data_IF_207227269521
#
_entry.id   IF_207227269521
#
_cell.length_a   1.000
_cell.length_b   1.000
_cell.length_c   1.000
_cell.angle_alpha   90.00
_cell.angle_beta   90.00
_cell.angle_gamma   90.00
#
_symmetry.space_group_name_H-M   'P 1'
#
loop_
_entity.id
_entity.type
_entity.pdbx_description
1 polymer ?
#
# COMPACT_ATOMS: atom_id res chain seq x y z
N UNK A 1 7.41 26.39 -1.35
CA UNK A 1 6.94 25.32 -2.46
C UNK A 1 7.53 23.93 -1.96
N UNK A 2 7.57 22.93 -1.54
CA UNK A 2 8.07 21.80 -1.61
C UNK A 2 7.47 21.26 -3.24
N UNK A 3 8.73 20.90 -3.98
CA UNK A 3 8.29 20.22 -4.80
C UNK A 3 8.22 18.62 -4.56
N UNK A 4 6.88 17.44 -4.72
CA UNK A 4 6.84 16.26 -4.03
C UNK A 4 8.18 15.63 -4.91
N UNK A 5 8.99 14.87 -4.24
CA UNK A 5 9.33 14.29 -5.02
C UNK A 5 9.73 12.79 -5.76
N UNK A 6 10.21 13.45 -6.85
CA UNK A 6 9.80 12.22 -7.43
C UNK A 6 10.65 10.65 -7.40
N UNK A 7 9.74 9.46 -6.95
CA UNK A 7 10.63 8.33 -6.65
C UNK A 7 11.19 7.98 -8.07
N UNK A 8 12.66 7.84 -7.75
CA UNK A 8 13.26 7.36 -9.35
C UNK A 8 13.81 5.93 -9.61
N UNK A 9 12.93 5.30 -10.39
CA UNK A 9 12.69 4.34 -10.85
C UNK A 9 12.42 4.07 -12.83
N UNK A 10 12.68 2.86 -13.13
CA UNK A 10 13.13 3.04 -14.60
C UNK A 10 11.56 2.86 -15.00
N UNK A 11 10.90 3.03 -15.27
CA UNK A 11 9.39 2.67 -15.03
C UNK A 11 8.86 3.99 -16.65
N UNK A 12 7.43 3.91 -17.08
CA UNK A 12 6.60 4.15 -17.91
C UNK A 12 5.68 4.91 -17.02
N UNK A 13 5.41 4.56 -15.97
CA UNK A 13 4.50 5.18 -14.26
C UNK A 13 5.66 6.57 -13.89
N UNK A 14 5.18 7.35 -13.20
CA UNK A 14 5.71 7.97 -12.51
C UNK A 14 4.86 7.74 -10.69
N UNK A 15 6.26 8.39 -9.57
CA UNK A 15 5.43 7.49 -8.21
C UNK A 15 5.95 8.86 -7.52
N UNK A 16 5.30 9.44 -6.21
CA UNK A 16 5.53 10.20 -5.99
C UNK A 16 4.34 9.64 -4.02
N UNK A 17 4.75 10.16 -3.27
CA UNK A 17 4.47 10.05 -1.63
C UNK A 17 3.45 11.09 -1.91
N UNK A 18 2.32 10.49 -0.91
CA UNK A 18 1.01 11.63 -0.68
C UNK A 18 2.15 12.22 0.20
N UNK A 19 1.12 13.65 -0.20
CA UNK A 19 1.53 14.86 0.45
C UNK A 19 0.80 16.12 0.72
N UNK A 20 0.46 16.90 1.24
CA UNK A 20 -0.48 18.08 1.39
C UNK A 20 -0.93 18.52 -0.37
N UNK A 21 0.12 18.58 -1.29
CA UNK A 21 0.28 19.10 -2.28
C UNK A 21 -0.45 18.19 -3.14
N UNK A 22 -0.38 17.07 -3.10
CA UNK A 22 -1.16 15.81 -4.26
C UNK A 22 -2.47 15.04 -3.28
N UNK A 23 -2.83 15.60 -2.26
CA UNK A 23 -4.36 15.24 -1.20
C UNK A 23 -5.08 15.51 -2.44
N UNK A 24 -5.43 16.42 -3.41
CA UNK A 24 -6.81 16.08 -4.18
C UNK A 24 -6.35 14.73 -5.42
N UNK A 25 -5.28 14.40 -5.94
CA UNK A 25 -5.17 13.45 -6.81
C UNK A 25 -5.22 12.33 -5.90
N UNK A 26 -4.88 11.74 -4.55
CA UNK A 26 -5.50 11.20 -3.84
C UNK A 26 -6.78 10.97 -3.67
N UNK A 27 -7.83 11.95 -3.59
CA UNK A 27 -9.46 12.15 -3.58
C UNK A 27 -9.84 11.67 -4.60
N UNK A 28 -9.20 12.22 -5.71
CA UNK A 28 -9.54 11.79 -6.93
C UNK A 28 -9.40 10.53 -7.43
N UNK A 29 -8.54 9.58 -7.41
CA UNK A 29 -8.10 8.22 -7.09
C UNK A 29 -9.36 7.35 -6.66
N UNK A 30 -9.53 8.05 -5.33
CA UNK A 30 -10.14 6.87 -4.82
C UNK A 30 -11.98 7.22 -5.13
N UNK A 31 -12.12 8.09 -4.87
CA UNK A 31 -13.13 8.94 -5.62
C UNK A 31 -14.43 9.02 -4.09
N UNK A 32 -15.75 9.20 -4.68
CA UNK A 32 -16.46 9.28 -3.75
C UNK A 32 -17.03 8.10 -2.62
N UNK A 33 -16.76 7.32 -3.15
CA UNK A 33 -16.49 5.87 -2.65
C UNK A 33 -15.55 5.11 -2.00
N UNK A 34 -14.62 5.82 -1.93
CA UNK A 34 -13.44 5.79 -0.77
C UNK A 34 -12.38 4.67 -1.14
N UNK A 35 -12.47 4.37 -2.43
CA UNK A 35 -12.04 3.19 -3.04
C UNK A 35 -13.23 2.08 -3.14
N UNK A 36 -12.96 1.26 -1.74
CA UNK A 36 -13.71 -0.16 -1.67
C UNK A 36 -14.64 0.66 -0.52
N UNK A 37 -15.81 0.86 -0.20
CA UNK A 37 -16.38 0.49 1.18
C UNK A 37 -16.42 1.46 1.53
N UNK A 38 -15.93 2.92 1.62
CA UNK A 38 -15.48 3.84 2.64
C UNK A 38 -14.21 3.60 3.31
N UNK A 39 -13.61 2.72 2.56
CA UNK A 39 -12.23 2.72 3.24
C UNK A 39 -11.08 3.70 3.71
N UNK A 40 -11.03 4.39 2.82
CA UNK A 40 -9.97 5.30 2.39
C UNK A 40 -8.50 4.90 3.36
N UNK A 41 -8.32 3.91 2.71
CA UNK A 41 -6.87 3.12 3.25
C UNK A 41 -6.96 2.90 4.89
N UNK A 42 -8.06 3.20 5.43
CA UNK A 42 -7.57 3.04 6.75
C UNK A 42 -7.90 2.00 7.26
N UNK A 43 -8.30 0.68 6.85
CA UNK A 43 -8.68 -0.62 7.38
C UNK A 43 -7.13 -1.21 8.28
N UNK A 44 -6.34 -0.78 7.86
CA UNK A 44 -5.31 -1.44 8.56
C UNK A 44 -4.85 -0.44 9.76
N UNK A 45 -4.79 0.99 9.69
CA UNK A 45 -4.62 2.35 10.59
C UNK A 45 -5.51 2.11 11.91
N UNK A 46 -6.44 1.28 11.59
CA UNK A 46 -8.05 1.54 12.71
C UNK A 46 -8.12 0.10 12.94
N UNK A 47 -8.63 0.12 14.75
CA UNK A 47 -9.46 -1.14 15.11
C UNK A 47 -10.41 -1.09 13.85
N UNK A 48 -11.36 -2.52 14.22
CA UNK A 48 -12.34 -2.41 13.42
C UNK A 48 -13.67 -1.84 13.94
N UNK A 49 -13.88 -1.41 15.49
CA UNK A 49 -14.60 -1.01 15.62
C UNK A 49 -14.59 0.55 14.80
N UNK A 50 -13.54 1.25 15.46
CA UNK A 50 -13.00 2.86 14.85
C UNK A 50 -13.75 2.98 13.09
N UNK A 51 -12.97 1.73 12.68
CA UNK A 51 -12.71 1.84 11.01
C UNK A 51 -14.48 2.03 10.65
N UNK A 52 -15.12 0.84 11.46
CA UNK A 52 -16.70 1.07 11.05
C UNK A 52 -17.62 1.84 11.82
N UNK A 53 -16.94 2.64 12.62
CA UNK A 53 -17.49 3.55 12.83
C UNK A 53 -17.50 5.01 12.12
N UNK A 54 -15.85 4.68 11.39
CA UNK A 54 -15.50 6.20 10.51
C UNK A 54 -15.84 5.90 9.10
N UNK A 55 -16.51 4.97 8.58
CA UNK A 55 -16.72 4.47 7.06
C UNK A 55 -17.56 6.04 6.12
N UNK A 56 -16.08 5.85 5.07
CA UNK A 56 -16.61 7.11 4.15
C UNK A 56 -16.25 8.29 4.91
N UNK A 57 -16.84 9.58 5.17
CA UNK A 57 -16.42 10.68 5.22
C UNK A 57 -15.48 11.00 5.98
N UNK A 58 -15.57 10.00 7.37
CA UNK A 58 -15.04 9.71 8.25
C UNK A 58 -13.27 9.10 8.59
N UNK A 59 -13.34 8.08 7.90
CA UNK A 59 -11.91 7.64 7.46
C UNK A 59 -11.56 8.11 6.36
N UNK A 60 -12.31 9.54 5.41
CA UNK A 60 -11.45 10.82 4.53
C UNK A 60 -10.86 11.17 5.56
N UNK A 61 -11.68 11.93 6.86
CA UNK A 61 -10.84 12.67 7.25
C UNK A 61 -10.06 12.28 8.31
N UNK A 62 -9.42 11.14 8.49
CA UNK A 62 -8.81 10.61 9.19
C UNK A 62 -7.36 10.46 8.50
N UNK A 63 -7.36 10.17 7.48
CA UNK A 63 -6.30 9.70 6.34
C UNK A 63 -5.79 11.39 5.91
N UNK A 64 -7.05 12.40 5.66
CA UNK A 64 -6.46 14.05 5.45
C UNK A 64 -5.59 14.16 6.54
N UNK A 65 -6.05 13.79 8.09
CA UNK A 65 -5.40 14.46 9.08
C UNK A 65 -3.71 13.66 8.98
N UNK A 66 -3.76 12.68 8.75
CA UNK A 66 -2.48 11.73 8.93
C UNK A 66 -1.78 12.34 8.30
N UNK A 67 -2.17 12.93 6.39
CA UNK A 67 -1.52 13.35 5.51
C UNK A 67 -1.17 14.83 6.22
N UNK A 68 -1.78 15.96 6.72
CA UNK A 68 -1.75 16.88 6.74
C UNK A 68 -0.79 17.09 8.17
N UNK A 69 -0.14 15.73 8.94
CA UNK A 69 0.83 16.01 10.09
C UNK A 69 1.72 15.26 9.21
N UNK A 70 2.19 15.67 7.83
CA UNK A 70 3.50 15.09 7.14
C UNK A 70 3.91 13.66 7.10
N UNK A 71 3.08 12.61 7.69
CA UNK A 71 3.07 11.42 7.56
C UNK A 71 2.61 10.72 6.11
N UNK A 72 3.91 11.12 5.54
CA UNK A 72 3.81 10.65 4.11
C UNK A 72 2.74 8.64 3.58
N UNK A 73 2.09 8.68 4.19
CA UNK A 73 1.49 7.20 4.43
C UNK A 73 1.52 6.08 3.46
N UNK A 74 1.61 6.48 2.13
CA UNK A 74 1.95 5.97 0.95
C UNK A 74 2.67 6.61 -0.34
N UNK A 75 2.40 5.69 -1.28
CA UNK A 75 2.58 6.33 -2.17
C UNK A 75 1.67 6.01 -3.58
N UNK A 76 1.49 7.63 -4.58
CA UNK A 76 0.70 6.93 -5.71
C UNK A 76 0.94 7.05 -6.85
N UNK A 77 0.79 6.35 -7.58
CA UNK A 77 0.95 5.92 -9.10
C UNK A 77 0.42 7.18 -9.94
N UNK A 78 1.12 7.42 -11.60
CA UNK A 78 0.59 8.31 -11.92
C UNK A 78 0.66 7.64 -13.54
N UNK A 79 0.10 8.07 -14.85
CA UNK A 79 0.21 7.90 -15.78
C UNK A 79 -0.48 9.06 -16.56
N UNK A 80 0.86 9.70 -17.51
CA UNK A 80 0.13 10.76 -18.11
C UNK A 80 -0.38 11.81 -17.43
N UNK A 81 0.31 12.34 -16.23
CA UNK A 81 -0.32 12.97 -14.55
C UNK A 81 -1.26 12.54 -14.18
N UNK A 82 -2.29 11.67 -14.55
CA UNK A 82 -2.97 10.91 -14.36
C UNK A 82 -2.82 10.10 -12.82
N UNK A 83 -3.75 10.34 -11.59
CA UNK A 83 -3.43 9.48 -10.68
C UNK A 83 -4.26 7.79 -10.62
N UNK A 84 -3.45 7.18 -11.04
CA UNK A 84 -3.67 5.38 -11.87
C UNK A 84 -3.94 4.39 -10.47
N UNK A 85 -2.86 5.00 -9.63
CA UNK A 85 -2.54 3.72 -8.81
C UNK A 85 -2.05 4.25 -6.83
N UNK A 86 -2.11 3.29 -6.13
CA UNK A 86 -1.94 3.91 -4.76
C UNK A 86 -1.30 2.21 -4.23
N UNK A 87 -0.74 2.76 -3.01
CA UNK A 87 0.35 1.46 -2.13
C UNK A 87 0.01 2.31 -0.62
N UNK A 88 -0.71 1.78 0.54
CA UNK A 88 0.01 2.17 1.63
C UNK A 88 1.63 1.73 2.13
N UNK A 89 2.16 2.60 2.75
CA UNK A 89 3.44 2.04 3.12
C UNK A 89 3.87 3.03 4.16
N UNK A 90 4.00 2.59 5.66
CA UNK A 90 4.80 2.68 6.50
C UNK A 90 5.44 2.17 7.32
N UNK A 91 5.98 2.46 8.51
CA UNK A 91 6.51 1.37 9.67
C UNK A 91 5.53 0.74 9.99
N UNK A 92 5.49 -0.66 10.28
CA UNK A 92 5.06 -1.83 10.49
C UNK A 92 3.99 -1.35 11.78
N UNK A 93 4.46 -0.65 12.49
CA UNK A 93 3.44 -0.37 13.89
C UNK A 93 2.81 0.59 13.89
N UNK A 94 2.70 0.89 12.85
CA UNK A 94 1.65 2.08 12.35
C UNK A 94 -0.02 1.28 11.97
N UNK A 95 0.65 0.41 11.38
CA UNK A 95 -0.72 -0.83 11.38
C UNK A 95 -1.13 -1.21 12.25
N UNK A 96 -2.48 -1.05 13.16
CA UNK A 96 -2.49 -1.65 14.48
C UNK A 96 -2.98 -3.21 13.91
N UNK A 97 -3.87 -3.24 13.03
CA UNK A 97 -4.85 -4.58 12.82
C UNK A 97 -3.06 -5.83 11.98
N UNK A 98 -2.08 -5.52 11.87
CA UNK A 98 -1.07 -6.28 11.56
C UNK A 98 -0.37 -6.48 12.61
N UNK A 99 -0.43 -5.74 13.78
CA UNK A 99 -0.03 -6.12 14.98
C UNK A 99 -0.75 -7.35 16.10
N UNK A 100 -2.37 -7.47 15.73
CA UNK A 100 -3.09 -7.72 16.58
C UNK A 100 -3.26 -8.92 15.53
N UNK A 101 -3.09 -8.92 14.75
CA UNK A 101 -3.22 -10.78 13.41
C UNK A 101 -2.47 -11.50 13.65
N UNK A 102 -3.26 -12.60 14.33
CA UNK A 102 -2.56 -14.05 14.72
C UNK A 102 -1.52 -14.96 13.56
N UNK A 103 -2.26 -14.48 11.94
CA UNK A 103 -1.10 -15.37 10.74
C UNK A 103 -0.19 -14.13 10.89
N UNK A 104 -0.50 -13.09 10.82
CA UNK A 104 0.74 -11.80 9.90
C UNK A 104 1.78 -11.05 11.47
N UNK A 105 1.08 -11.95 12.23
CA UNK A 105 2.29 -11.05 13.43
C UNK A 105 3.82 -11.42 12.90
N UNK A 106 4.32 -10.19 13.54
CA UNK A 106 5.93 -9.89 13.91
C UNK A 106 6.71 -11.53 13.24
N UNK A 107 7.87 -11.98 12.77
CA UNK A 107 8.80 -12.70 12.67
C UNK A 107 9.32 -12.81 13.31
N UNK A 108 10.19 -11.67 13.72
CA UNK A 108 11.41 -11.37 14.11
C UNK A 108 11.26 -9.45 14.35
N UNK A 109 12.30 -9.22 15.19
CA UNK A 109 12.37 -8.32 15.91
C UNK A 109 12.82 -7.06 15.02
N UNK A 110 12.93 -7.49 13.79
CA UNK A 110 13.66 -6.09 12.88
C UNK A 110 13.03 -5.00 12.65
N UNK A 111 13.28 -3.73 12.21
CA UNK A 111 12.61 -2.40 12.14
C UNK A 111 12.19 -2.77 10.49
N UNK A 112 10.86 -3.14 10.31
CA UNK A 112 10.27 -3.14 8.62
C UNK A 112 9.22 -2.46 8.52
N UNK A 113 8.74 -1.43 7.43
CA UNK A 113 8.11 -1.30 6.65
C UNK A 113 6.90 -1.77 5.52
N UNK A 114 5.92 -1.59 6.16
CA UNK A 114 4.85 -2.68 5.71
C UNK A 114 4.14 -2.32 4.39
N UNK A 115 3.68 -2.86 3.68
CA UNK A 115 2.53 -2.57 2.01
C UNK A 115 1.40 -3.69 2.12
N UNK A 116 0.30 -3.02 3.60
CA UNK A 116 -0.70 -3.84 3.32
C UNK A 116 -1.63 -3.88 2.31
N UNK A 117 -2.14 -2.78 1.86
CA UNK A 117 -3.04 -2.56 1.14
C UNK A 117 -2.32 -1.59 -0.64
N UNK A 118 -3.53 -1.65 -1.66
CA UNK A 118 -3.42 -1.67 -2.88
C UNK A 118 -4.33 -1.02 -2.94
N UNK A 119 -4.11 0.08 -3.95
CA UNK A 119 -5.58 0.65 -5.09
C UNK A 119 -4.80 0.58 -6.63
N UNK A 120 -5.88 0.13 -7.33
CA UNK A 120 -5.26 0.34 -8.88
C UNK A 120 -6.68 0.60 -9.83
N UNK A 121 -6.89 1.35 -10.44
CA UNK A 121 -7.83 1.50 -11.64
C UNK A 121 -8.07 0.60 -12.05
N UNK A 122 -9.41 0.01 -12.85
CA UNK A 122 -9.81 -0.83 -13.19
C UNK A 122 -9.04 -0.86 -14.74
N UNK A 123 -8.88 0.10 -15.34
CA UNK A 123 -8.46 -0.15 -16.56
C UNK A 123 -6.93 -0.60 -16.67
N UNK A 124 -5.82 0.19 -15.14
CA UNK A 124 -4.77 -0.15 -15.13
C UNK A 124 -4.38 -1.53 -14.48
N UNK A 125 -5.51 -2.73 -14.32
CA UNK A 125 -4.96 -3.71 -13.83
C UNK A 125 -4.75 -4.80 -14.44
N UNK A 126 -3.83 -5.47 -14.18
CA UNK A 126 -3.10 -7.02 -14.91
C UNK A 126 -2.15 -6.43 -16.20
N UNK A 127 -1.69 -4.97 -16.35
CA UNK A 127 -1.24 -4.63 -16.73
C UNK A 127 0.83 -4.21 -15.95
N UNK A 128 0.85 -5.03 -14.86
CA UNK A 128 1.96 -4.83 -14.24
C UNK A 128 2.16 -3.83 -13.35
N UNK A 129 1.54 -3.27 -13.14
CA UNK A 129 1.55 -1.77 -12.34
C UNK A 129 1.91 -1.93 -11.00
N UNK A 130 1.42 -3.04 -10.15
CA UNK A 130 1.58 -3.65 -8.84
C UNK A 130 3.03 -3.68 -8.78
N UNK A 131 3.52 -3.99 -9.97
CA UNK A 131 5.22 -4.88 -9.96
C UNK A 131 5.81 -3.55 -9.81
N UNK A 132 5.67 -2.04 -10.52
CA UNK A 132 5.99 -0.72 -10.40
C UNK A 132 5.60 -0.29 -9.55
N UNK A 133 4.79 -0.75 -9.01
CA UNK A 133 4.16 0.18 -7.69
C UNK A 133 5.38 -0.32 -6.31
N UNK A 134 5.87 -1.69 -6.33
CA UNK A 134 6.17 -2.64 -5.55
C UNK A 134 7.91 -2.35 -5.36
N UNK A 135 8.42 -1.93 -6.59
CA UNK A 135 9.64 -1.40 -6.76
C UNK A 135 9.43 0.30 -6.59
N UNK A 136 8.96 0.60 -6.83
CA UNK A 136 8.76 2.63 -6.48
C UNK A 136 8.86 2.14 -4.71
N UNK A 137 7.59 1.80 -4.39
CA UNK A 137 7.86 1.68 -2.98
C UNK A 137 9.56 1.29 -1.76
N UNK A 138 10.07 0.12 -2.55
CA UNK A 138 10.81 -0.10 -2.00
C UNK A 138 12.05 1.09 -2.17
N UNK A 139 12.60 1.70 -3.41
CA UNK A 139 13.19 2.77 -3.83
C UNK A 139 12.91 4.24 -2.59
N UNK A 140 11.27 4.21 -2.44
CA UNK A 140 10.71 4.87 -1.59
C UNK A 140 11.42 4.74 -0.25
N UNK A 141 11.31 3.65 -0.02
CA UNK A 141 12.05 3.12 1.60
C UNK A 141 13.40 3.27 1.91
N UNK A 142 13.99 2.66 0.00
CA UNK A 142 15.64 3.11 0.46
C UNK A 142 16.03 4.68 0.55
N UNK A 143 15.24 5.34 0.40
CA UNK A 143 15.45 7.06 0.05
C UNK A 143 15.20 7.12 1.83
N UNK A 144 14.34 6.63 2.75
CA UNK A 144 13.95 7.08 4.08
C UNK A 144 14.56 5.95 5.21
N UNK A 145 16.47 5.37 4.69
CA UNK A 145 16.87 4.58 5.31
C UNK A 145 16.46 3.27 5.72
N UNK A 146 15.17 2.95 5.26
CA UNK A 146 14.69 1.64 5.55
C UNK A 146 15.65 0.35 5.03
N UNK A 147 15.46 -0.76 5.54
CA UNK A 147 16.37 -1.63 5.19
C UNK A 147 15.74 -3.07 4.58
N UNK A 148 14.14 -2.92 5.12
CA UNK A 148 13.11 -4.39 5.19
C UNK A 148 11.80 -3.76 4.86
N UNK A 149 11.62 -3.77 3.55
CA UNK A 149 10.16 -3.83 2.95
C UNK A 149 9.26 -5.06 3.10
N UNK A 150 8.00 -5.40 4.03
CA UNK A 150 7.35 -6.19 3.74
C UNK A 150 5.90 -6.18 3.33
N UNK A 151 5.64 -7.46 2.91
CA UNK A 151 4.28 -7.29 2.21
C UNK A 151 3.37 -8.60 2.78
N UNK A 152 2.14 -8.70 1.99
CA UNK A 152 1.09 -9.59 2.52
C UNK A 152 0.14 -10.22 1.83
N UNK A 153 0.74 -10.49 0.31
CA UNK A 153 -0.45 -11.01 -0.54
C UNK A 153 -1.07 -11.86 -0.14
N UNK A 154 -2.43 -12.09 -0.73
CA UNK A 154 -2.71 -13.24 -1.03
C UNK A 154 -2.81 -13.81 -2.47
N UNK A 155 -2.74 -15.37 -1.60
CA UNK A 155 -2.63 -16.56 -2.72
C UNK A 155 -4.34 -16.10 -3.58
N UNK A 156 -3.86 -16.83 -4.74
CA UNK A 156 -5.52 -16.87 -5.56
C UNK A 156 -5.82 -18.30 -5.06
N UNK A 157 -6.99 -18.31 -4.49
CA UNK A 157 -7.60 -19.97 -4.58
C UNK A 157 -8.30 -20.23 -5.54
N UNK A 158 -8.66 -19.44 -6.47
CA UNK A 158 -9.06 -19.66 -7.60
C UNK A 158 -8.32 -18.71 -8.92
N UNK A 159 -9.00 -19.52 -10.30
CA UNK A 159 -7.74 -18.54 -11.42
C UNK A 159 -8.73 -17.42 -11.42
N UNK A 160 -10.02 -16.74 -10.99
CA UNK A 160 -10.90 -15.75 -11.11
C UNK A 160 -11.06 -14.94 -10.05
N UNK A 161 -10.20 -14.59 -8.88
CA UNK A 161 -10.55 -13.85 -7.79
C UNK A 161 -10.67 -12.24 -7.94
N UNK A 162 -11.79 -12.11 -7.67
CA UNK A 162 -12.41 -10.98 -7.66
C UNK A 162 -12.03 -9.63 -7.26
N UNK A 163 -11.61 -8.66 -8.10
CA UNK A 163 -10.64 -7.40 -7.96
C UNK A 163 -11.02 -6.79 -6.10
N UNK A 164 -12.66 -7.13 -5.53
CA UNK A 164 -12.47 -6.79 -3.99
C UNK A 164 -11.72 -7.34 -3.09
N UNK A 165 -10.83 -8.60 -3.54
CA UNK A 165 -10.18 -9.47 -2.27
C UNK A 165 -8.68 -9.46 -3.08
N UNK A 166 -8.31 -8.22 -4.33
CA UNK A 166 -7.05 -8.31 -4.31
C UNK A 166 -6.08 -7.20 -3.97
N UNK A 167 -6.91 -6.25 -2.87
CA UNK A 167 -6.26 -5.28 -2.39
C UNK A 167 -5.10 -5.31 -1.99
N UNK A 168 -5.11 -6.73 -1.30
CA UNK A 168 -3.41 -6.84 -0.59
C UNK A 168 -2.28 -7.56 -1.79
N UNK A 169 -2.67 -7.54 -2.80
CA UNK A 169 -1.87 -7.80 -4.26
C UNK A 169 -1.59 -9.59 -4.01
N UNK A 170 -0.78 -9.72 -4.81
CA UNK A 170 -0.87 -11.01 -5.14
C UNK A 170 1.09 -11.54 -5.25
N UNK A 171 1.07 -12.93 -4.66
CA UNK A 171 2.28 -13.62 -4.31
C UNK A 171 3.48 -13.04 -5.87
N UNK A 172 2.97 -12.96 -6.98
CA UNK A 172 3.54 -13.17 -8.28
C UNK A 172 3.92 -11.94 -8.44
N UNK A 173 3.22 -11.01 -8.43
CA UNK A 173 3.61 -9.63 -8.16
C UNK A 173 5.07 -9.00 -7.34
N UNK A 174 4.89 -9.35 -6.04
CA UNK A 174 5.63 -9.50 -4.94
C UNK A 174 6.90 -9.88 -5.49
N UNK A 175 7.14 -11.14 -6.19
CA UNK A 175 8.28 -11.82 -6.57
C UNK A 175 9.12 -11.45 -7.85
N UNK A 176 8.05 -10.78 -8.46
CA UNK A 176 8.94 -10.04 -10.34
C UNK A 176 8.94 -8.87 -9.90
N UNK A 177 8.76 -8.09 -8.59
CA UNK A 177 9.62 -6.87 -7.88
C UNK A 177 10.41 -7.05 -6.93
N UNK A 178 11.02 -8.60 -6.95
CA UNK A 178 12.05 -8.79 -5.94
C UNK A 178 12.04 -9.52 -4.42
N UNK A 179 10.90 -9.31 -3.66
CA UNK A 179 10.28 -9.91 -2.67
C UNK A 179 10.82 -11.42 -2.61
N UNK A 180 11.11 -12.05 -1.49
CA UNK A 180 11.42 -13.75 -1.46
C UNK A 180 9.45 -13.68 -0.11
N UNK A 181 9.52 -15.22 0.09
CA UNK A 181 8.38 -15.10 1.04
C UNK A 181 9.77 -15.83 2.37
N UNK A 182 8.83 -15.21 3.29
CA UNK A 182 10.13 -15.82 4.30
C UNK A 182 9.12 -16.60 5.69
N UNK A 183 7.84 -16.39 5.36
CA UNK A 183 7.35 -17.13 6.89
C UNK A 183 5.25 -17.52 5.94
N UNK A 184 5.04 -17.89 6.52
CA UNK A 184 3.73 -18.43 5.93
C UNK A 184 2.92 -19.45 6.76
N UNK A 185 2.34 -18.63 7.89
CA UNK A 185 1.18 -19.46 8.81
C UNK A 185 -0.02 -19.53 8.70
N UNK A 186 -0.52 -19.20 7.09
CA UNK A 186 -1.71 -19.92 6.17
C UNK A 186 -1.74 -20.56 4.84
N UNK A 187 -2.21 -21.02 4.15
CA UNK A 187 -1.99 -21.36 2.94
C UNK A 187 -2.43 -20.24 2.03
N UNK A 188 -3.20 -19.17 2.49
CA UNK A 188 -3.76 -18.07 1.41
C UNK A 188 -2.50 -16.48 1.92
N UNK A 189 -1.77 -16.87 3.19
CA UNK A 189 -1.47 -15.40 3.37
C UNK A 189 0.06 -15.52 3.27
N UNK A 190 1.05 -15.56 2.54
CA UNK A 190 2.79 -15.66 2.93
C UNK A 190 2.87 -14.18 3.07
N UNK A 191 4.00 -14.03 3.68
CA UNK A 191 4.61 -12.86 4.59
C UNK A 191 5.86 -12.72 3.61
N UNK A 192 6.40 -11.41 2.84
CA UNK A 192 7.34 -11.35 1.87
C UNK A 192 8.17 -9.92 2.13
N UNK A 193 9.32 -10.60 2.02
CA UNK A 193 10.21 -9.47 2.48
C UNK A 193 10.70 -8.90 1.06
N UNK A 194 11.32 -7.62 1.13
CA UNK A 194 12.65 -7.28 -0.16
C UNK A 194 13.36 -6.64 1.00
N UNK A 195 14.88 -7.13 1.03
CA UNK A 195 15.67 -6.88 1.97
C UNK A 195 16.57 -5.58 1.00
N UNK A 196 16.73 -4.60 1.48
CA UNK A 196 17.19 -3.32 0.82
C UNK A 196 18.84 -3.17 0.67
N UNK A 197 19.63 -3.42 -0.13
CA UNK A 197 20.97 -3.26 -0.19
C UNK A 197 21.86 -1.61 -0.41
#
# INVERSE_FOLDING_TARGET
>A
MGKNLKIKIKSKFSFYPVTKENWNDFETLFGERGACGGCWCMSWLLTKKEFDANKGAGNKRKMKKLVESNAEPGILAYFNDEPIGWCAIAPRENFIRLEKSKVLKRIDDEAVWSIPCFFIKKEFRRKGLSTEILKAAAEYCKSKGVKIVEGYPAEPYANNIPAAFAWTGFPSSFRKAGFKEVERRSKSRPIMRYFIN
#
